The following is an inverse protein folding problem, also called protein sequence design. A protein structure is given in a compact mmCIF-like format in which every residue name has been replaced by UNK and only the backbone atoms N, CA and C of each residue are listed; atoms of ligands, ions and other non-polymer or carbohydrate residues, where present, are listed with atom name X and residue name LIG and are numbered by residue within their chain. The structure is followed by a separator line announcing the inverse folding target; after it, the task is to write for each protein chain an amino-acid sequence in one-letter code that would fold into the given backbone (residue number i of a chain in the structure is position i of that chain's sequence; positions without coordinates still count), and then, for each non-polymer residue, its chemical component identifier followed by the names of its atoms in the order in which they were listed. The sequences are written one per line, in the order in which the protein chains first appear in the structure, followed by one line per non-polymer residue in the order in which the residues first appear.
data_IF_702965905012
#
_entry.id   IF_702965905012
#
_cell.length_a   1.000
_cell.length_b   1.000
_cell.length_c   1.000
_cell.angle_alpha   90.00
_cell.angle_beta   90.00
_cell.angle_gamma   90.00
#
_symmetry.space_group_name_H-M   'P 1'
#
loop_
_entity.id
_entity.type
_entity.pdbx_description
1 polymer ?
#
# COMPACT_ATOMS: atom_id res chain seq x y z
N UNK A 1 14.20 7.19 25.16
CA UNK A 1 14.33 6.58 23.83
C UNK A 1 12.94 5.40 23.12
N UNK A 2 11.73 7.06 23.22
CA UNK A 2 10.51 5.96 22.74
C UNK A 2 10.09 5.01 21.57
N UNK A 3 9.37 3.90 21.62
CA UNK A 3 8.62 3.91 20.17
C UNK A 3 7.63 4.60 20.13
N UNK A 4 8.00 5.00 18.08
CA UNK A 4 6.72 5.99 17.71
C UNK A 4 6.20 5.02 16.76
N UNK A 5 4.87 4.58 16.58
CA UNK A 5 4.22 4.26 15.89
C UNK A 5 3.60 5.30 14.85
N UNK A 6 3.55 4.92 13.57
CA UNK A 6 2.72 5.70 13.15
C UNK A 6 1.67 5.05 11.87
N UNK A 7 1.72 5.66 10.47
CA UNK A 7 0.09 4.89 9.72
C UNK A 7 0.90 4.74 8.19
N UNK A 8 0.54 3.85 7.94
CA UNK A 8 1.26 3.81 6.23
C UNK A 8 -0.24 3.37 5.29
N UNK A 9 -0.14 3.85 4.27
CA UNK A 9 -1.25 3.53 2.99
C UNK A 9 -0.40 3.62 1.64
N UNK A 10 -1.27 2.80 1.07
CA UNK A 10 -0.46 3.23 -0.66
C UNK A 10 -1.84 4.20 -0.88
N UNK A 11 -1.70 4.71 -2.24
CA UNK A 11 -2.51 5.61 -2.53
C UNK A 11 -2.43 5.95 -4.25
N UNK A 12 -3.39 6.75 -4.84
CA UNK A 12 -3.04 6.88 -6.03
C UNK A 12 -2.96 8.25 -6.54
N UNK A 13 -1.89 8.58 -7.32
CA UNK A 13 -1.52 10.13 -7.52
C UNK A 13 -1.77 10.09 -8.92
N UNK A 14 -2.52 11.04 -9.59
CA UNK A 14 -3.19 12.00 -10.69
C UNK A 14 -2.25 13.00 -10.84
N UNK A 15 -1.54 13.70 -12.05
CA UNK A 15 -1.13 14.93 -12.53
C UNK A 15 -2.44 16.11 -13.04
N UNK A 16 -2.88 16.55 -12.30
CA UNK A 16 -4.03 17.49 -12.80
C UNK A 16 -3.65 18.95 -12.89
N UNK A 17 -4.57 19.38 -13.81
CA UNK A 17 -4.11 21.28 -13.71
C UNK A 17 -4.89 21.68 -12.45
N UNK A 18 -4.59 22.49 -11.67
CA UNK A 18 -5.47 23.45 -10.33
C UNK A 18 -6.21 23.99 -11.20
N UNK A 19 -7.55 24.40 -11.47
CA UNK A 19 -8.49 25.25 -11.61
C UNK A 19 -8.09 26.55 -11.44
N UNK A 20 -7.51 27.16 -10.34
CA UNK A 20 -7.23 28.85 -9.97
C UNK A 20 -6.29 29.06 -11.21
N UNK A 21 -4.85 28.72 -10.90
CA UNK A 21 -3.84 29.31 -11.39
C UNK A 21 -3.32 27.96 -12.77
N UNK A 22 -3.99 27.17 -12.57
CA UNK A 22 -3.84 26.50 -14.14
C UNK A 22 -2.58 25.57 -13.99
N UNK A 23 -1.61 25.38 -12.74
CA UNK A 23 -0.44 25.11 -12.80
C UNK A 23 -0.72 23.56 -12.48
N UNK A 24 0.46 22.70 -13.20
CA UNK A 24 -0.10 21.08 -12.35
C UNK A 24 0.46 20.89 -11.06
N UNK A 25 -0.79 19.99 -10.50
CA UNK A 25 -0.18 19.69 -9.19
C UNK A 25 -0.72 18.33 -9.24
N UNK A 26 -0.41 17.26 -8.16
CA UNK A 26 -0.61 15.83 -7.53
C UNK A 26 -2.08 16.02 -7.20
N UNK A 27 -3.09 15.37 -7.71
CA UNK A 27 -3.92 15.12 -6.87
C UNK A 27 -3.84 13.48 -6.28
N UNK A 28 -3.58 13.21 -5.10
CA UNK A 28 -3.41 12.46 -4.17
C UNK A 28 -4.62 11.82 -3.79
N UNK A 29 -4.94 10.74 -4.05
CA UNK A 29 -6.21 9.54 -3.21
C UNK A 29 -5.43 8.70 -1.96
N UNK A 30 -5.53 8.47 -0.85
CA UNK A 30 -5.01 7.79 0.14
C UNK A 30 -6.03 6.08 -0.11
N UNK A 31 -5.45 5.44 -0.97
CA UNK A 31 -6.37 3.98 -0.10
C UNK A 31 -6.12 3.61 1.77
N UNK A 32 -6.57 4.14 2.68
CA UNK A 32 -6.22 3.91 4.02
C UNK A 32 -6.74 2.55 4.59
N UNK A 33 -6.46 1.58 4.28
CA UNK A 33 -6.43 0.48 5.26
C UNK A 33 -6.01 0.76 6.76
N UNK A 34 -7.20 1.70 6.90
CA UNK A 34 -7.33 1.65 8.47
C UNK A 34 -8.01 1.56 9.65
N UNK A 35 -7.75 0.85 10.75
CA UNK A 35 -8.35 1.04 11.76
C UNK A 35 -9.40 1.75 11.96
N UNK A 36 -11.02 1.94 12.97
CA UNK A 36 -11.28 2.51 13.35
C UNK A 36 -10.78 3.40 14.31
N UNK A 37 -10.43 4.28 14.68
CA UNK A 37 -9.85 5.54 15.20
C UNK A 37 -10.91 6.51 16.16
N UNK A 38 -10.53 6.97 16.87
CA UNK A 38 -11.11 8.26 17.73
C UNK A 38 -11.38 9.05 17.16
N UNK A 39 -10.36 9.91 16.66
CA UNK A 39 -10.30 10.87 15.38
C UNK A 39 -11.54 10.41 14.06
N UNK A 40 -12.17 9.63 13.91
CA UNK A 40 -13.18 9.57 12.89
C UNK A 40 -12.71 8.92 11.49
N UNK A 41 -11.36 9.06 11.61
CA UNK A 41 -10.99 8.23 10.41
C UNK A 41 -11.31 6.54 9.69
N UNK A 42 -11.46 6.30 9.05
CA UNK A 42 -12.27 5.30 8.69
C UNK A 42 -11.60 4.72 7.36
N UNK A 43 -11.76 3.41 7.19
CA UNK A 43 -10.96 2.61 6.24
C UNK A 43 -12.04 3.48 4.51
N UNK A 44 -11.15 3.66 3.60
CA UNK A 44 -11.45 4.16 2.52
C UNK A 44 -10.66 4.99 1.77
N UNK A 45 -11.25 4.92 0.25
CA UNK A 45 -10.58 5.78 -0.66
C UNK A 45 -10.70 7.31 -0.03
N UNK A 46 -9.70 8.19 0.51
CA UNK A 46 -9.67 9.36 1.01
C UNK A 46 -9.08 10.74 0.22
N UNK A 47 -9.31 11.64 -0.47
CA UNK A 47 -8.68 12.51 -0.28
C UNK A 47 -7.54 13.01 -0.20
N UNK A 48 -6.70 13.58 -0.18
CA UNK A 48 -5.17 13.89 0.28
C UNK A 48 -6.26 15.49 1.60
N UNK A 49 -7.07 16.33 1.04
CA UNK A 49 -7.23 17.07 1.75
C UNK A 49 -8.26 16.72 2.85
N UNK A 50 -9.12 15.68 2.41
CA UNK A 50 -9.68 15.22 3.34
C UNK A 50 -9.01 14.98 5.23
N UNK A 51 -8.19 13.66 4.13
CA UNK A 51 -7.12 12.94 5.15
C UNK A 51 -6.40 14.11 5.97
N UNK A 52 -6.35 14.91 5.62
CA UNK A 52 -5.30 15.94 5.70
C UNK A 52 -5.55 17.38 6.61
N UNK A 53 -7.04 17.71 6.04
CA UNK A 53 -6.98 19.03 6.41
C UNK A 53 -8.86 19.04 6.69
N UNK A 54 -9.21 17.78 7.62
CA UNK A 54 -10.65 18.32 8.39
C UNK A 54 -10.04 18.93 9.50
N UNK A 55 -11.23 20.46 9.80
CA UNK A 55 -10.67 21.24 10.95
C UNK A 55 -10.92 20.19 12.57
N UNK A 56 -11.88 19.22 12.64
CA UNK A 56 -12.34 18.22 13.77
C UNK A 56 -11.01 17.38 14.02
N UNK A 57 -10.92 16.70 12.88
CA UNK A 57 -10.13 15.14 12.69
C UNK A 57 -9.32 15.13 11.19
N UNK A 58 -8.82 16.19 10.96
CA UNK A 58 -7.44 16.20 10.21
C UNK A 58 -6.22 16.08 10.57
N UNK A 59 -5.13 15.16 9.73
CA UNK A 59 -4.09 15.56 10.56
C UNK A 59 -2.83 16.58 10.32
N UNK A 60 -2.99 17.48 9.18
CA UNK A 60 -1.77 18.61 8.77
C UNK A 60 -1.12 19.08 9.70
N UNK A 61 -2.16 19.59 10.61
CA UNK A 61 -1.34 20.51 12.17
C UNK A 61 -1.32 19.54 13.34
N UNK A 62 -1.48 18.39 13.53
CA UNK A 62 -1.04 16.79 14.44
C UNK A 62 0.12 16.30 13.92
N UNK A 63 0.26 15.57 12.93
CA UNK A 63 1.23 14.69 12.25
C UNK A 63 1.84 15.21 10.54
N UNK A 64 3.14 15.11 11.16
CA UNK A 64 3.96 15.08 9.99
C UNK A 64 3.36 13.83 9.08
N UNK A 65 3.64 13.82 7.51
CA UNK A 65 3.03 13.15 6.74
C UNK A 65 4.65 13.27 5.34
N UNK A 66 4.70 11.94 5.29
CA UNK A 66 5.63 12.03 3.65
C UNK A 66 4.97 10.78 2.69
N UNK A 67 4.75 11.33 1.70
CA UNK A 67 4.58 10.80 0.47
C UNK A 67 5.32 10.45 -0.52
N UNK A 68 5.57 9.13 -0.64
CA UNK A 68 6.47 9.17 -1.81
C UNK A 68 5.60 9.01 -2.96
N UNK A 69 5.85 10.14 -4.41
CA UNK A 69 5.09 9.40 -5.04
C UNK A 69 6.04 8.81 -6.42
N UNK A 70 5.66 7.75 -6.61
CA UNK A 70 6.33 6.67 -7.40
C UNK A 70 5.87 6.76 -9.05
N UNK A 71 7.20 6.75 -9.85
CA UNK A 71 6.87 6.77 -11.46
C UNK A 71 7.49 5.49 -11.69
N UNK A 72 6.46 4.22 -12.36
CA UNK A 72 7.24 3.26 -12.91
C UNK A 72 6.71 2.53 -14.26
N UNK A 73 7.17 2.49 -14.66
CA UNK A 73 6.91 1.78 -16.30
C UNK A 73 6.25 0.57 -15.86
N UNK A 74 6.20 -0.26 -15.23
CA UNK A 74 5.77 -1.50 -14.91
C UNK A 74 4.38 -1.46 -14.30
N UNK A 75 3.93 -0.37 -13.80
CA UNK A 75 2.82 0.02 -13.09
C UNK A 75 1.91 0.85 -14.77
N UNK A 76 2.36 1.20 -15.91
CA UNK A 76 1.29 1.91 -16.94
C UNK A 76 0.74 0.60 -17.76
N UNK A 77 -0.59 1.46 -18.20
CA UNK A 77 -1.23 0.36 -18.95
C UNK A 77 -0.04 -0.86 -19.92
N UNK A 78 -0.26 -2.15 -20.13
CA UNK A 78 0.49 -3.24 -21.06
C UNK A 78 -0.55 -3.45 -22.16
N UNK A 79 -0.27 -3.30 -23.72
CA UNK A 79 -1.01 -3.63 -24.49
C UNK A 79 -0.16 -5.02 -25.20
N UNK A 80 -1.24 -5.81 -24.66
CA UNK A 80 -0.90 -7.21 -26.04
C UNK A 80 -1.65 -7.71 -27.42
N UNK A 81 -1.68 -6.96 -28.49
CA UNK A 81 -2.33 -6.75 -29.67
C UNK A 81 -3.47 -6.51 -29.55
N UNK A 82 -4.07 -5.15 -28.65
CA UNK A 82 -5.19 -4.94 -28.68
C UNK A 82 -5.74 -5.03 -27.25
N UNK A 83 -5.20 -6.27 -26.70
CA UNK A 83 -5.32 -6.70 -25.48
C UNK A 83 -4.73 -6.16 -24.71
N UNK A 84 -5.75 -5.01 -23.72
CA UNK A 84 -5.16 -3.90 -22.50
C UNK A 84 -5.22 -4.31 -20.93
N UNK A 85 -4.29 -4.83 -20.44
CA UNK A 85 -3.99 -4.39 -18.96
C UNK A 85 -3.86 -3.40 -18.35
N UNK A 86 -4.46 -3.14 -17.04
CA UNK A 86 -3.84 -2.15 -16.38
C UNK A 86 -3.59 -2.19 -15.07
N UNK A 87 -2.62 -2.12 -14.80
CA UNK A 87 -1.76 -2.69 -13.42
C UNK A 87 -2.50 -1.74 -12.28
N UNK A 88 -2.55 -0.49 -12.36
CA UNK A 88 -2.66 0.45 -11.14
C UNK A 88 -4.50 0.16 -11.24
N UNK A 89 -5.20 -0.50 -11.71
CA UNK A 89 -6.81 -0.63 -11.68
C UNK A 89 -6.67 -2.07 -10.62
N UNK A 90 -5.85 -2.82 -10.79
CA UNK A 90 -5.35 -3.96 -10.06
C UNK A 90 -5.40 -3.55 -9.01
N UNK A 91 -4.52 -2.53 -8.50
CA UNK A 91 -3.93 -2.27 -7.16
C UNK A 91 -5.22 -1.72 -6.38
N UNK A 92 -6.20 -0.52 -7.41
CA UNK A 92 -7.61 0.06 -6.53
C UNK A 92 -8.07 -0.92 -6.47
N UNK A 93 -8.39 -1.67 -6.83
CA UNK A 93 -9.43 -3.56 -6.66
C UNK A 93 -9.18 -3.77 -5.38
N UNK A 94 -7.61 -3.86 -5.09
CA UNK A 94 -7.51 -4.78 -3.91
C UNK A 94 -7.23 -3.89 -3.10
N UNK A 95 -6.86 -2.59 -2.43
CA UNK A 95 -7.34 -1.42 -1.80
C UNK A 95 -8.85 -1.27 -1.61
N UNK A 96 -9.28 -1.51 -2.48
CA UNK A 96 -10.95 -1.48 -2.07
C UNK A 96 -11.71 -2.74 -1.18
N UNK A 97 -11.07 -3.99 -1.69
CA UNK A 97 -11.34 -5.17 -0.97
C UNK A 97 -11.23 -5.01 0.36
N UNK A 98 -9.50 -4.72 0.66
CA UNK A 98 -9.11 -4.58 1.88
C UNK A 98 -9.87 -3.39 2.54
N UNK A 99 -9.87 -2.30 2.18
CA UNK A 99 -10.87 -1.10 2.87
C UNK A 99 -12.19 -1.57 3.28
N UNK A 100 -12.90 -2.50 2.27
CA UNK A 100 -14.26 -3.01 2.63
C UNK A 100 -14.25 -3.88 3.96
N UNK A 101 -12.91 -4.77 3.80
CA UNK A 101 -12.91 -5.69 4.90
C UNK A 101 -12.76 -4.87 6.27
N UNK A 102 -12.05 -4.10 6.46
CA UNK A 102 -11.12 -3.08 7.35
C UNK A 102 -12.58 -2.37 7.45
N UNK A 103 -13.10 -1.63 7.08
CA UNK A 103 -14.37 -0.74 7.51
C UNK A 103 -15.67 -1.56 7.93
N UNK A 104 -15.74 -2.93 7.78
CA UNK A 104 -16.84 -3.26 8.45
C UNK A 104 -16.53 -4.93 9.15
N UNK A 105 -14.48 -5.25 9.55
CA UNK A 105 -14.12 -6.01 10.37
C UNK A 105 -14.85 -7.44 9.82
N UNK A 106 -14.87 -7.51 8.64
CA UNK A 106 -15.37 -8.87 8.28
C UNK A 106 -16.37 -9.35 8.47
N UNK A 107 -17.55 -8.66 8.67
CA UNK A 107 -18.82 -8.37 9.24
C UNK A 107 -18.71 -8.32 10.84
N UNK A 108 -18.17 -8.47 11.44
CA UNK A 108 -18.11 -7.91 13.12
C UNK A 108 -18.59 -6.85 13.71
N UNK A 109 -18.26 -6.07 12.42
CA UNK A 109 -18.92 -4.71 12.63
C UNK A 109 -17.83 -3.75 12.61
N UNK A 110 -16.26 -3.48 13.21
CA UNK A 110 -15.20 -2.41 12.75
C UNK A 110 -14.15 -3.44 13.29
N UNK A 111 -12.75 -3.03 12.55
CA UNK A 111 -11.63 -3.23 13.07
C UNK A 111 -11.43 -2.15 13.55
N UNK A 112 -10.46 -2.80 14.67
CA UNK A 112 -9.30 -2.09 15.84
C UNK A 112 -8.36 -2.08 15.67
N UNK A 113 -7.14 -1.65 16.00
CA UNK A 113 -6.03 -1.79 16.36
C UNK A 113 -5.32 -2.44 17.64
N UNK A 114 -4.52 -3.76 17.12
CA UNK A 114 -4.08 -4.40 17.63
C UNK A 114 -2.77 -5.37 17.27
N UNK A 115 -2.05 -6.07 18.09
CA UNK A 115 -1.32 -6.83 17.29
C UNK A 115 -1.20 -7.96 16.42
N UNK A 116 -2.78 -8.28 15.53
CA UNK A 116 -3.37 -9.21 15.05
C UNK A 116 -3.54 -8.10 13.72
N UNK A 117 -3.97 -7.07 13.78
CA UNK A 117 -4.02 -5.80 12.58
C UNK A 117 -2.99 -5.18 12.51
N UNK A 118 -2.30 -4.87 11.45
CA UNK A 118 -0.79 -4.05 10.82
C UNK A 118 -1.60 -3.78 9.56
N UNK A 119 -1.88 -2.11 9.54
CA UNK A 119 -2.07 -1.72 8.53
C UNK A 119 -1.30 -1.84 7.65
N UNK A 120 -0.13 -1.97 7.83
CA UNK A 120 1.13 -1.97 6.77
C UNK A 120 0.99 -2.92 6.18
N UNK A 121 0.80 -4.57 7.10
CA UNK A 121 0.74 -5.44 6.62
C UNK A 121 0.12 -5.92 5.21
N UNK A 122 -0.95 -5.51 5.91
CA UNK A 122 -2.48 -5.95 5.02
C UNK A 122 -2.40 -4.35 3.54
N UNK A 123 -2.04 -3.45 3.45
CA UNK A 123 -1.50 -2.66 2.71
C UNK A 123 -0.30 -3.50 1.77
N UNK A 124 0.82 -3.72 2.18
CA UNK A 124 1.56 -4.24 1.43
C UNK A 124 1.19 -5.74 0.37
N UNK A 125 0.37 -5.91 1.52
CA UNK A 125 -0.58 -7.51 1.00
C UNK A 125 -1.50 -6.99 -0.11
N UNK A 126 -1.87 -5.93 -0.23
CA UNK A 126 -2.75 -5.36 -1.21
C UNK A 126 -2.18 -5.19 -3.02
N UNK A 127 -0.72 -4.41 -2.82
CA UNK A 127 0.05 -4.57 -3.77
C UNK A 127 0.58 -5.79 -4.76
N UNK A 128 1.01 -6.95 -3.26
CA UNK A 128 1.25 -8.13 -4.01
C UNK A 128 0.30 -8.81 -4.95
N UNK A 129 -0.82 -8.61 -4.13
CA UNK A 129 -2.54 -9.40 -4.32
C UNK A 129 -2.39 -8.69 -5.89
N UNK A 130 -2.79 -7.98 -6.24
CA UNK A 130 -2.72 -6.64 -7.21
C UNK A 130 -1.64 -6.92 -8.69
N UNK A 131 -0.55 -7.09 -8.41
CA UNK A 131 0.54 -7.34 -9.23
C UNK A 131 0.08 -9.27 -9.54
N UNK A 132 -0.25 -10.46 -8.68
CA UNK A 132 -0.17 -11.46 -8.87
C UNK A 132 -1.78 -11.69 -9.25
N UNK A 133 -2.76 -10.64 -9.33
CA UNK A 133 -3.91 -10.96 -9.84
C UNK A 133 -3.92 -10.53 -11.37
N UNK A 134 -3.32 -9.43 -11.83
CA UNK A 134 -2.62 -9.13 -13.09
C UNK A 134 -1.87 -10.34 -13.99
N UNK A 135 -0.79 -10.76 -12.97
CA UNK A 135 -0.10 -11.71 -14.07
C UNK A 135 -1.00 -12.87 -13.80
N UNK A 136 -2.25 -13.45 -13.10
CA UNK A 136 -3.01 -14.56 -13.60
C UNK A 136 -4.05 -14.00 -14.20
N UNK A 137 -4.20 -13.36 -14.27
CA UNK A 137 -5.46 -13.03 -16.16
C UNK A 137 -4.44 -13.05 -17.23
N UNK A 138 -3.12 -12.80 -17.43
CA UNK A 138 -2.55 -12.73 -18.49
C UNK A 138 -2.26 -14.08 -18.61
N UNK A 139 -1.87 -15.16 -17.70
CA UNK A 139 -1.33 -16.66 -17.89
C UNK A 139 -2.49 -17.23 -17.99
N UNK A 140 -3.80 -17.08 -18.05
CA UNK A 140 -4.79 -17.26 -18.22
C UNK A 140 -5.53 -17.07 -19.37
N UNK A 141 -5.38 -15.86 -20.71
CA UNK A 141 -5.79 -15.48 -21.29
C UNK A 141 -4.98 -16.22 -22.99
N UNK A 142 -5.63 -17.28 -23.18
CA UNK A 142 -4.68 -17.88 -24.54
C UNK A 142 -4.46 -17.17 -25.43
N UNK A 143 -5.11 -15.70 -25.38
CA UNK A 143 -4.45 -14.69 -27.07
C UNK A 143 -3.17 -13.58 -26.64
N UNK A 144 -3.66 -13.42 -25.05
CA UNK A 144 -2.28 -13.09 -24.46
C UNK A 144 -0.60 -13.84 -24.46
N UNK A 145 -1.02 -15.31 -24.52
CA UNK A 145 -0.09 -16.11 -23.97
C UNK A 145 0.18 -16.30 -25.34
N UNK A 146 -0.21 -16.50 -26.78
CA UNK A 146 0.02 -17.42 -27.93
C UNK A 146 0.88 -15.67 -28.39
N UNK A 147 0.15 -14.19 -27.86
CA UNK A 147 1.03 -13.00 -28.25
C UNK A 147 2.30 -13.40 -27.49
N UNK A 148 2.60 -13.59 -26.56
CA UNK A 148 3.92 -13.20 -25.65
C UNK A 148 4.79 -14.42 -26.54
N UNK A 149 4.60 -15.77 -27.02
CA UNK A 149 5.16 -16.63 -27.97
C UNK A 149 5.32 -16.40 -29.20
N UNK A 150 4.71 -15.04 -29.60
CA UNK A 150 4.92 -14.95 -31.39
C UNK A 150 5.84 -13.48 -31.28
N UNK A 151 5.91 -12.87 -29.95
CA UNK A 151 6.83 -11.82 -29.62
C UNK A 151 7.83 -11.79 -28.31
N UNK A 152 8.50 -12.69 -28.46
CA UNK A 152 9.33 -12.71 -27.08
C UNK A 152 10.30 -11.60 -26.69
N UNK A 153 10.70 -10.81 -27.87
CA UNK A 153 11.73 -9.82 -27.70
C UNK A 153 10.93 -8.50 -27.84
N UNK A 154 9.85 -8.53 -27.92
CA UNK A 154 8.35 -6.65 -27.88
C UNK A 154 9.12 -6.10 -26.34
N UNK A 155 8.92 -5.00 -26.41
CA UNK A 155 8.66 -4.20 -25.17
C UNK A 155 8.10 -4.76 -24.28
N UNK A 156 6.88 -5.03 -24.15
CA UNK A 156 5.92 -5.56 -23.76
C UNK A 156 6.15 -6.75 -22.56
N UNK A 157 6.94 -7.76 -23.66
CA UNK A 157 7.09 -8.88 -23.31
C UNK A 157 8.23 -9.13 -22.43
N UNK A 158 9.13 -8.04 -22.43
CA UNK A 158 10.41 -7.79 -21.14
C UNK A 158 9.86 -7.14 -19.97
N UNK A 159 8.97 -6.20 -20.25
CA UNK A 159 8.16 -5.72 -19.31
C UNK A 159 7.40 -6.46 -18.53
N UNK A 160 6.70 -7.35 -18.95
CA UNK A 160 6.00 -8.26 -18.25
C UNK A 160 7.07 -8.95 -17.29
N UNK A 161 8.35 -9.70 -18.02
CA UNK A 161 9.17 -10.49 -17.09
C UNK A 161 9.69 -9.28 -16.33
N UNK A 162 10.09 -8.37 -16.40
CA UNK A 162 10.80 -7.57 -14.82
C UNK A 162 9.15 -7.05 -14.26
N UNK A 163 8.00 -6.70 -14.48
CA UNK A 163 7.22 -6.71 -13.51
C UNK A 163 6.90 -8.78 -12.40
N UNK A 164 6.96 -9.38 -13.13
CA UNK A 164 7.18 -10.81 -12.61
C UNK A 164 8.26 -10.94 -11.82
N UNK A 165 9.67 -10.75 -11.98
CA UNK A 165 10.32 -10.32 -10.93
C UNK A 165 10.42 -9.19 -10.44
N UNK A 166 10.15 -8.11 -9.96
CA UNK A 166 9.62 -6.94 -9.52
C UNK A 166 8.35 -7.87 -8.35
N UNK A 167 7.53 -8.76 -8.68
CA UNK A 167 6.48 -9.18 -7.27
C UNK A 167 7.65 -10.33 -6.85
N UNK A 168 8.26 -10.98 -7.40
CA UNK A 168 9.14 -11.92 -6.62
C UNK A 168 10.21 -11.05 -5.30
N UNK A 169 10.75 -10.02 -6.41
CA UNK A 169 10.99 -9.36 -4.88
C UNK A 169 10.51 -8.79 -3.60
N UNK A 170 9.40 -8.34 -4.23
CA UNK A 170 8.44 -8.03 -3.18
C UNK A 170 7.54 -8.76 -2.25
N UNK A 171 7.84 -10.06 -2.87
CA UNK A 171 7.55 -10.91 -1.92
C UNK A 171 8.66 -11.82 -1.13
N UNK A 172 9.80 -11.79 -1.27
CA UNK A 172 10.92 -12.01 -0.80
C UNK A 172 11.19 -11.24 0.41
N UNK A 173 10.89 -9.82 0.86
CA UNK A 173 11.22 -8.30 1.32
C UNK A 173 10.00 -8.37 1.95
N UNK A 174 8.68 -8.28 1.27
CA UNK A 174 7.32 -8.40 2.20
C UNK A 174 6.76 -9.73 2.95
N UNK A 175 7.15 -10.48 2.37
CA UNK A 175 6.55 -11.37 3.20
C UNK A 175 7.95 -12.69 3.86
N UNK A 176 8.50 -12.16 5.14
CA UNK A 176 9.28 -12.64 5.51
C UNK A 176 8.94 -14.22 6.22
N UNK A 177 10.06 -15.16 5.40
CA UNK A 177 9.60 -16.64 6.10
C UNK A 177 8.52 -17.86 5.20
N UNK A 178 7.97 -17.55 4.10
CA UNK A 178 7.24 -18.16 3.01
C UNK A 178 5.93 -18.48 3.86
N UNK A 179 5.82 -17.61 5.22
CA UNK A 179 3.94 -17.91 6.15
C UNK A 179 3.79 -16.27 5.77
N UNK A 180 3.23 -16.33 4.22
CA UNK A 180 2.15 -15.74 3.65
C UNK A 180 0.82 -16.17 5.11
N UNK A 181 0.35 -15.59 5.64
CA UNK A 181 -0.63 -15.68 6.77
C UNK A 181 -1.67 -16.56 5.61
N UNK A 182 -2.02 -17.83 6.58
CA UNK A 182 -3.08 -18.51 5.77
C UNK A 182 -4.18 -17.50 5.39
N UNK A 183 -4.43 -16.42 5.53
CA UNK A 183 -5.55 -15.48 5.41
C UNK A 183 -5.52 -15.23 3.89
N UNK A 184 -3.77 -14.57 3.48
CA UNK A 184 -3.70 -14.63 2.30
C UNK A 184 -3.67 -15.60 0.99
N UNK A 185 -3.86 -16.52 1.54
CA UNK A 185 -3.98 -17.83 0.79
C UNK A 185 -5.90 -17.88 0.45
N UNK A 186 -6.55 -17.90 1.48
CA UNK A 186 -7.89 -17.66 1.84
C UNK A 186 -8.45 -16.49 2.21
N UNK A 187 -8.95 -15.36 2.18
CA UNK A 187 -9.54 -14.26 2.55
C UNK A 187 -10.91 -14.93 3.75
N UNK A 188 -11.15 -15.91 3.17
CA UNK A 188 -12.23 -16.25 3.82
C UNK A 188 -12.15 -17.28 4.95
N UNK A 189 -10.77 -17.40 5.47
CA UNK A 189 -10.41 -18.85 6.77
C UNK A 189 -10.51 -17.59 8.02
N UNK A 190 -10.16 -15.92 7.31
CA UNK A 190 -9.88 -15.15 8.75
C UNK A 190 -10.86 -14.00 8.88
N UNK A 191 -10.93 -13.67 9.92
CA UNK A 191 -11.59 -12.23 10.25
C UNK A 191 -10.91 -11.74 10.97
N UNK A 192 -11.14 -10.25 10.22
CA UNK A 192 -9.81 -9.10 10.31
C UNK A 192 -10.43 -8.34 11.92
N UNK A 193 -11.76 -8.87 12.55
CA UNK A 193 -12.32 -8.49 13.24
C UNK A 193 -12.72 -9.26 14.38
N UNK A 194 -11.91 -10.22 14.37
CA UNK A 194 -11.72 -10.74 16.02
C UNK A 194 -10.73 -10.26 16.68
N UNK A 195 -11.59 -10.07 17.94
CA UNK A 195 -10.67 -10.12 19.28
C UNK A 195 -9.30 -10.74 19.75
N UNK A 196 -8.73 -10.42 20.07
CA UNK A 196 -7.10 -10.97 20.65
C UNK A 196 -7.48 -12.07 21.81
N UNK A 197 -8.82 -11.99 22.14
CA UNK A 197 -9.00 -13.37 23.21
C UNK A 197 -9.70 -14.52 22.66
N UNK A 198 -9.56 -14.87 21.70
CA UNK A 198 -9.67 -15.36 20.43
C UNK A 198 -8.62 -16.57 20.17
N UNK A 199 -7.84 -16.40 19.82
CA UNK A 199 -6.10 -17.45 19.68
C UNK A 199 -5.00 -16.41 20.10
N UNK A 200 -4.55 -16.36 21.40
CA UNK A 200 -3.37 -15.48 21.75
C UNK A 200 -1.66 -16.08 21.31
N UNK A 201 -1.39 -17.20 21.73
CA UNK A 201 -0.74 -18.11 21.08
C UNK A 201 -0.07 -17.60 19.41
N UNK A 202 -0.87 -17.68 18.68
CA UNK A 202 -0.34 -17.50 16.80
C UNK A 202 -0.38 -16.14 16.82
N UNK A 203 -1.25 -15.18 17.81
CA UNK A 203 -0.73 -13.63 17.81
C UNK A 203 0.14 -13.29 17.87
N UNK A 204 1.05 -13.40 18.98
CA UNK A 204 2.68 -13.62 19.67
C UNK A 204 2.93 -13.75 18.64
N UNK A 205 3.71 -14.75 17.98
CA UNK A 205 4.02 -15.63 17.19
C UNK A 205 3.92 -15.15 16.22
N UNK A 206 3.10 -14.32 15.20
CA UNK A 206 3.15 -13.90 14.18
C UNK A 206 3.33 -12.37 14.48
N UNK A 207 3.47 -11.78 15.40
CA UNK A 207 3.88 -10.09 15.47
C UNK A 207 5.12 -10.37 15.61
N UNK A 208 5.73 -11.21 16.33
CA UNK A 208 7.03 -11.16 16.20
C UNK A 208 8.19 -11.68 14.92
N UNK A 209 7.55 -12.56 14.33
CA UNK A 209 7.96 -12.84 12.42
C UNK A 209 7.94 -11.75 11.46
N UNK A 210 6.74 -10.87 12.07
CA UNK A 210 6.27 -10.11 10.63
C UNK A 210 6.87 -8.54 11.21
N UNK A 211 7.38 -8.41 12.36
CA UNK A 211 7.70 -7.10 12.59
C UNK A 211 8.63 -5.96 11.59
N UNK A 212 9.29 -6.55 10.40
CA UNK A 212 9.66 -5.77 9.61
C UNK A 212 8.41 -5.20 8.28
N UNK A 213 7.24 -5.58 8.53
CA UNK A 213 6.12 -5.29 7.61
C UNK A 213 5.13 -4.56 9.08
N UNK A 214 5.28 -4.65 10.06
CA UNK A 214 4.35 -3.93 10.99
C UNK A 214 5.12 -2.73 11.57
N UNK A 215 6.05 -1.96 10.78
CA UNK A 215 7.16 -0.32 11.10
C UNK A 215 6.55 -0.16 9.81
N UNK A 216 5.62 1.19 9.50
CA UNK A 216 5.52 1.92 8.72
C UNK A 216 6.87 2.82 7.74
N UNK A 217 7.72 3.17 8.60
CA UNK A 217 8.95 3.74 8.14
C UNK A 217 9.66 2.78 7.31
N UNK A 218 10.09 1.47 8.08
CA UNK A 218 10.87 0.12 7.05
C UNK A 218 9.93 -0.26 5.60
N UNK A 219 8.84 -0.20 5.78
CA UNK A 219 8.19 -1.25 4.84
C UNK A 219 8.07 0.03 3.84
N UNK A 220 8.20 1.47 4.42
CA UNK A 220 7.73 2.39 2.97
C UNK A 220 9.92 2.61 2.71
N UNK A 221 10.73 2.59 3.41
CA UNK A 221 12.10 2.88 2.51
C UNK A 221 11.98 1.25 1.27
N UNK A 222 12.17 0.23 2.46
CA UNK A 222 12.32 -1.14 1.80
C UNK A 222 11.65 -0.62 0.43
N UNK A 223 9.75 -0.46 0.42
CA UNK A 223 9.66 -0.48 -0.94
C UNK A 223 10.21 0.27 -1.74
N UNK A 224 10.03 1.64 -1.59
CA UNK A 224 10.78 2.79 -2.38
C UNK A 224 12.24 2.17 -2.97
N UNK A 225 12.99 1.73 -2.18
CA UNK A 225 14.42 0.88 -2.58
C UNK A 225 14.17 -0.08 -3.68
N UNK A 226 13.09 -1.51 -3.39
CA UNK A 226 12.69 -1.86 -4.63
C UNK A 226 12.40 -1.39 -6.11
N UNK A 227 11.55 -0.35 -5.63
CA UNK A 227 11.03 0.05 -7.17
C UNK A 227 11.87 1.24 -7.63
N UNK A 228 13.68 1.89 -6.70
CA UNK A 228 14.51 2.39 -7.02
C UNK A 228 15.46 1.24 -8.24
N UNK A 229 15.31 -0.10 -7.59
CA UNK A 229 16.58 -0.89 -8.18
C UNK A 229 15.56 -1.59 -9.45
N UNK A 230 13.91 -1.19 -9.35
CA UNK A 230 13.22 -1.56 -10.55
C UNK A 230 13.17 -0.78 -11.82
N UNK A 231 13.54 0.36 -11.93
CA UNK A 231 14.00 1.83 -12.51
C UNK A 231 13.12 2.89 -12.29
N UNK A 232 12.43 2.79 -11.07
CA UNK A 232 11.26 3.83 -10.69
C UNK A 232 12.16 5.23 -10.59
N UNK A 233 11.25 6.44 -11.18
CA UNK A 233 11.31 7.59 -10.29
C UNK A 233 10.95 7.88 -9.43
N UNK A 234 10.77 8.43 -7.88
CA UNK A 234 10.76 8.82 -6.72
C UNK A 234 10.79 10.64 -6.46
N UNK A 235 9.43 10.89 -6.13
CA UNK A 235 9.36 12.24 -5.45
C UNK A 235 8.83 12.23 -4.20
N UNK A 236 9.84 12.82 -3.51
CA UNK A 236 8.78 13.15 -2.04
C UNK A 236 8.25 14.45 -1.59
N UNK A 237 7.65 14.60 -0.79
CA UNK A 237 6.63 15.54 -0.26
C UNK A 237 6.58 15.12 1.21
N UNK A 238 6.72 16.39 1.78
CA UNK A 238 6.95 16.25 3.19
C UNK A 238 5.94 17.69 3.64
N UNK A 239 4.72 17.39 5.04
CA UNK A 239 4.40 18.08 5.40
C UNK A 239 5.07 18.23 6.43
N UNK A 240 5.93 18.80 6.87
CA UNK A 240 6.69 18.80 8.67
C UNK A 240 5.61 19.68 9.42
N UNK A 241 5.45 20.71 8.88
CA UNK A 241 5.31 21.90 9.87
C UNK A 241 4.16 23.13 8.74
N UNK A 242 2.97 23.29 9.34
CA UNK A 242 2.00 24.17 8.50
C UNK A 242 1.78 25.27 9.74
N UNK A 243 1.51 26.40 8.66
CA UNK A 243 1.54 27.33 9.58
C UNK A 243 2.50 28.32 10.59
N UNK A 244 3.67 28.06 10.60
CA UNK A 244 5.11 28.64 11.12
C UNK A 244 5.91 27.41 11.86
N UNK A 245 7.13 28.10 11.84
CA UNK A 245 8.46 26.96 13.01
C UNK A 245 7.58 26.75 14.25
N UNK A 246 7.84 25.74 14.94
CA UNK A 246 7.24 25.83 16.64
C UNK A 246 8.13 24.39 17.23
N UNK A 247 9.25 24.63 17.41
CA UNK A 247 10.63 24.59 18.10
C UNK A 247 9.94 23.03 18.87
N UNK A 248 8.59 23.18 20.14
CA UNK A 248 7.99 22.20 20.65
C UNK A 248 7.01 21.05 20.17
N UNK A 249 6.82 21.08 18.44
CA UNK A 249 5.84 20.43 17.87
C UNK A 249 7.55 20.07 16.41
N UNK A 250 8.99 19.16 17.38
CA UNK A 250 9.18 18.77 16.11
C UNK A 250 8.87 17.17 15.75
N UNK A 251 8.85 16.89 14.17
CA UNK A 251 8.55 15.96 13.60
C UNK A 251 10.07 14.78 14.01
N UNK A 252 9.20 13.52 14.81
CA UNK A 252 10.11 12.14 15.29
C UNK A 252 9.28 11.52 13.93
N UNK A 253 10.49 10.73 13.24
CA UNK A 253 9.83 9.87 11.80
C UNK A 253 9.50 8.42 13.17
N UNK A 254 8.57 7.96 12.62
CA UNK A 254 8.24 6.66 12.75
C UNK A 254 9.19 5.68 12.86
N UNK A 255 9.18 4.89 14.07
CA UNK A 255 10.82 4.03 14.88
C UNK A 255 10.88 3.06 13.55
N UNK A 256 12.38 2.84 13.01
CA UNK A 256 12.95 2.36 12.36
C UNK A 256 14.06 1.52 13.45
N UNK A 257 13.68 0.28 13.26
CA UNK A 257 14.59 -0.58 13.64
C UNK A 257 15.68 -1.00 13.12
N UNK A 258 16.58 -0.69 13.14
CA UNK A 258 18.34 -1.40 12.47
C UNK A 258 18.32 -2.36 12.44
N UNK A 259 17.98 -3.91 11.68
CA UNK A 259 19.04 -5.19 11.87
C UNK A 259 18.95 -5.14 10.37
#
# INVERSE_FOLDING_TARGET
MGLFFGHFAFGLARVIKEPISGELQFKLAYGQVYTQNLDGIIAGSLDWTNYMGDRQFGWLGSRPTVDIIVKLDLFEPYNFGGNLRFPLNALAYQLDKMMARYRIGDGTGATFAGFANSCVQDSCQTLYQAIKMLLSEIDRDPEIQHWLDTYPQHPETKRLKRLVSLNKALEKQLIPWNIARTDWLDPYESSIGTRLAHRPINTIANALTSWRSLLPRLANDLIAEIFLEYGASLWLLKTNQIGGWDEEIEPIAPTKFWL
#
